data_IF_208129547553
#
_entry.id   IF_208129547553
#
_cell.length_a   1.000
_cell.length_b   1.000
_cell.length_c   1.000
_cell.angle_alpha   90.00
_cell.angle_beta   90.00
_cell.angle_gamma   90.00
#
_symmetry.space_group_name_H-M   'P 1'
#
loop_
_entity.id
_entity.type
_entity.pdbx_description
1 polymer ?
#
# COMPACT_ATOMS: atom_id res chain seq x y z
N UNK A 1 5.97 -8.78 -1.80
CA UNK A 1 5.04 -7.85 -1.33
C UNK A 1 6.77 -6.91 -0.14
N UNK A 2 6.74 -5.25 -0.26
CA UNK A 2 7.25 -4.62 0.36
C UNK A 2 6.50 -3.70 1.32
N UNK A 3 6.89 -4.25 2.72
CA UNK A 3 5.82 -3.77 3.66
C UNK A 3 6.11 -2.45 4.71
N UNK A 4 6.75 -1.33 3.30
CA UNK A 4 6.96 -0.03 4.36
C UNK A 4 9.14 0.05 4.17
N UNK A 5 9.15 1.08 4.24
CA UNK A 5 10.64 1.90 4.50
C UNK A 5 11.17 0.93 3.08
N UNK A 6 10.80 1.58 1.74
CA UNK A 6 11.71 1.53 0.36
C UNK A 6 12.53 2.25 0.59
N UNK A 7 12.90 3.54 1.53
CA UNK A 7 13.96 4.25 1.13
C UNK A 7 14.21 4.29 2.72
N UNK A 8 15.64 4.49 3.17
CA UNK A 8 15.89 4.81 4.53
C UNK A 8 15.43 6.53 4.50
N UNK A 9 15.10 7.41 3.92
CA UNK A 9 14.49 8.84 4.11
C UNK A 9 13.96 9.06 2.95
N UNK A 10 13.30 10.54 3.29
CA UNK A 10 11.68 10.99 2.70
C UNK A 10 11.83 11.46 1.52
N UNK A 11 13.41 11.67 1.36
CA UNK A 11 14.28 12.04 -0.18
C UNK A 11 15.21 11.62 -0.43
N UNK A 12 15.16 10.34 -0.93
CA UNK A 12 16.35 9.63 -1.20
C UNK A 12 17.17 9.69 -2.19
N UNK A 13 18.27 9.65 -2.14
CA UNK A 13 19.58 9.74 -2.79
C UNK A 13 19.17 9.10 -4.10
N UNK A 14 19.62 9.45 -5.52
CA UNK A 14 19.14 9.25 -7.20
C UNK A 14 20.09 7.88 -7.21
N UNK A 15 20.56 7.24 -6.42
CA UNK A 15 21.22 6.04 -7.03
C UNK A 15 20.22 5.07 -5.93
N UNK A 16 19.96 5.13 -5.08
CA UNK A 16 18.23 4.02 -4.38
C UNK A 16 17.45 4.33 -5.04
N UNK A 17 16.49 5.50 -5.89
CA UNK A 17 15.56 5.49 -7.05
C UNK A 17 16.12 4.91 -7.79
N UNK A 18 17.28 4.86 -8.77
CA UNK A 18 17.70 4.04 -9.33
C UNK A 18 17.70 2.17 -9.25
N UNK A 19 18.13 1.85 -7.94
CA UNK A 19 17.79 0.27 -7.55
C UNK A 19 16.73 0.09 -7.77
N UNK A 20 15.74 0.47 -7.20
CA UNK A 20 14.36 0.35 -6.92
C UNK A 20 14.24 0.48 -8.20
N UNK A 21 13.90 1.33 -9.35
CA UNK A 21 13.48 1.00 -10.59
C UNK A 21 14.04 0.11 -11.35
N UNK A 22 15.01 -0.44 -11.30
CA UNK A 22 15.72 -1.59 -11.62
C UNK A 22 14.94 -2.61 -11.17
N UNK A 23 15.36 -3.10 -9.65
CA UNK A 23 14.04 -4.05 -9.24
C UNK A 23 13.11 -4.15 -9.96
N UNK A 24 11.56 -3.36 -9.99
CA UNK A 24 10.62 -3.01 -10.57
C UNK A 24 10.36 -3.33 -12.05
N UNK A 25 11.35 -2.78 -12.64
CA UNK A 25 11.40 -3.46 -14.05
C UNK A 25 12.13 -4.94 -14.52
N UNK A 26 12.93 -5.62 -13.78
CA UNK A 26 13.65 -6.64 -13.50
C UNK A 26 11.74 -7.87 -13.19
N UNK A 27 11.19 -7.29 -11.94
CA UNK A 27 9.92 -8.15 -11.52
C UNK A 27 8.91 -7.89 -12.24
N UNK A 28 8.85 -6.52 -13.36
CA UNK A 28 7.59 -6.99 -14.80
C UNK A 28 8.23 -7.78 -15.51
N UNK A 29 9.36 -7.75 -15.98
CA UNK A 29 10.37 -8.35 -16.77
C UNK A 29 9.93 -10.07 -17.22
N UNK A 30 9.68 -10.06 -15.28
CA UNK A 30 9.15 -11.86 -14.89
C UNK A 30 7.47 -11.94 -15.04
N UNK A 31 6.90 -10.97 -15.25
CA UNK A 31 5.58 -11.44 -14.69
C UNK A 31 5.35 -11.27 -13.41
N UNK A 32 5.72 -10.86 -12.23
CA UNK A 32 5.82 -11.19 -10.80
C UNK A 32 4.94 -9.57 -10.29
N UNK A 33 4.30 -9.51 -9.64
CA UNK A 33 3.26 -8.74 -9.13
C UNK A 33 4.07 -8.16 -8.29
N UNK A 34 4.47 -7.15 -7.96
CA UNK A 34 4.80 -6.49 -6.58
C UNK A 34 3.67 -5.37 -5.94
N UNK A 35 3.05 -5.59 -4.50
CA UNK A 35 2.83 -5.08 -4.10
C UNK A 35 3.61 -4.03 -2.90
N UNK A 36 3.41 -2.53 -2.64
CA UNK A 36 4.28 -2.06 -1.99
C UNK A 36 3.11 -0.57 -0.90
N UNK A 37 4.02 -0.78 0.45
CA UNK A 37 3.19 -0.01 0.72
C UNK A 37 4.23 1.21 1.39
N UNK A 38 4.07 2.37 1.85
CA UNK A 38 5.27 3.23 2.37
C UNK A 38 5.39 3.29 3.91
N UNK A 39 5.99 2.98 4.22
CA UNK A 39 6.70 3.31 6.08
C UNK A 39 6.93 4.60 6.55
N UNK A 40 7.34 4.79 7.46
CA UNK A 40 7.70 5.87 8.26
C UNK A 40 8.66 6.52 8.21
N UNK A 41 9.46 6.30 6.68
CA UNK A 41 11.02 6.98 6.42
C UNK A 41 10.19 7.21 5.40
N UNK A 42 9.60 6.85 4.33
CA UNK A 42 9.36 7.06 3.09
C UNK A 42 7.83 8.19 3.06
N UNK A 43 7.82 9.39 2.27
CA UNK A 43 7.33 9.78 1.35
C UNK A 43 6.28 9.19 1.05
N UNK A 44 4.90 9.18 1.18
CA UNK A 44 3.67 8.50 0.75
C UNK A 44 3.49 8.91 -0.88
N UNK A 45 2.97 10.85 -0.46
CA UNK A 45 3.08 11.47 -1.58
C UNK A 45 4.34 10.63 -3.16
N UNK A 46 5.40 10.88 -2.53
CA UNK A 46 6.57 10.76 -3.45
C UNK A 46 6.56 9.38 -3.98
N UNK A 47 6.14 8.46 -3.00
CA UNK A 47 6.40 7.15 -4.05
C UNK A 47 5.03 6.63 -4.23
N UNK A 48 4.10 7.20 -3.82
CA UNK A 48 2.78 7.57 -4.50
C UNK A 48 2.17 7.74 -6.09
N UNK A 49 3.23 8.87 -6.06
CA UNK A 49 3.12 9.53 -7.31
C UNK A 49 3.12 8.99 -8.77
N UNK A 50 3.92 7.86 -8.68
CA UNK A 50 3.64 6.72 -9.95
C UNK A 50 2.78 5.55 -9.61
N UNK A 51 1.60 5.59 -8.35
CA UNK A 51 1.34 4.58 -8.13
C UNK A 51 -0.10 4.21 -9.89
N UNK A 52 -0.96 4.88 -9.81
CA UNK A 52 -1.83 4.62 -10.96
C UNK A 52 -1.82 4.35 -12.48
N UNK A 53 0.20 5.06 -12.93
CA UNK A 53 0.50 4.63 -14.04
C UNK A 53 1.44 2.73 -14.10
N UNK A 54 1.59 2.85 -12.89
CA UNK A 54 2.14 1.55 -12.26
C UNK A 54 1.60 0.07 -12.32
N UNK A 55 0.13 0.69 -11.79
CA UNK A 55 -0.83 -0.73 -11.71
C UNK A 55 -0.98 -1.18 -13.39
N UNK A 56 -0.59 -0.70 -14.30
CA UNK A 56 -0.97 -1.68 -15.53
C UNK A 56 0.10 -2.83 -15.79
N UNK A 57 1.39 -2.31 -15.26
CA UNK A 57 2.60 -3.09 -15.22
C UNK A 57 2.68 -4.57 -14.08
N UNK A 58 2.02 -4.57 -13.30
CA UNK A 58 1.84 -5.21 -11.80
C UNK A 58 2.56 -4.84 -11.25
N UNK A 59 3.30 -3.26 -10.74
CA UNK A 59 3.14 -2.67 -9.97
C UNK A 59 2.62 -1.84 -9.26
N UNK A 60 1.74 -2.25 -7.99
CA UNK A 60 1.03 -2.12 -7.09
C UNK A 60 1.85 -0.90 -6.01
N UNK A 61 1.11 0.23 -5.81
CA UNK A 61 1.34 0.82 -4.92
C UNK A 61 0.26 1.48 -4.06
N UNK A 62 0.46 1.18 -2.60
CA UNK A 62 -0.88 1.68 -1.79
C UNK A 62 -0.26 2.36 -0.69
N UNK A 63 -0.60 4.07 -1.06
CA UNK A 63 0.06 5.45 -1.10
C UNK A 63 -0.55 6.04 0.07
N UNK A 64 -2.20 6.10 -0.40
CA UNK A 64 -3.02 7.08 0.11
C UNK A 64 -4.60 5.97 1.00
N UNK A 65 -5.04 6.72 1.49
CA UNK A 65 -6.53 5.61 2.65
C UNK A 65 -7.33 5.35 1.53
N UNK A 66 -7.73 6.08 -0.01
CA UNK A 66 -8.46 5.52 -0.75
C UNK A 66 -7.95 4.30 -1.27
N UNK A 67 -6.74 4.01 -1.70
CA UNK A 67 -5.95 2.89 -2.75
C UNK A 67 -6.24 1.91 -1.12
N UNK A 68 -6.20 2.15 0.01
CA UNK A 68 -6.41 1.02 1.28
C UNK A 68 -7.52 0.17 0.98
N UNK A 69 -8.29 1.00 0.70
CA UNK A 69 -10.01 0.43 0.41
C UNK A 69 -10.10 -0.60 -0.77
N UNK A 70 -8.90 -0.60 -1.53
CA UNK A 70 -9.33 -1.22 -2.65
C UNK A 70 -8.00 -2.51 -3.25
N UNK A 71 -8.79 -3.47 -2.86
CA UNK A 71 -7.46 -4.44 -2.68
C UNK A 71 -6.62 -4.70 -4.03
N UNK A 72 -5.36 -5.24 -3.69
CA UNK A 72 -4.56 -5.85 -4.89
C UNK A 72 -4.99 -6.74 -5.53
N UNK A 73 -5.73 -7.64 -5.71
CA UNK A 73 -5.68 -9.21 -6.24
C UNK A 73 -4.41 -9.74 -6.94
N UNK A 74 -4.25 -10.61 -6.66
CA UNK A 74 -3.47 -11.53 -7.55
C UNK A 74 -3.76 -13.06 -7.45
N UNK A 75 -4.04 -13.58 -8.60
CA UNK A 75 -4.46 -14.82 -8.98
C UNK A 75 -3.54 -16.20 -8.41
N UNK A 76 -3.63 -16.78 -7.55
CA UNK A 76 -3.14 -17.95 -7.38
C UNK A 76 -3.24 -19.61 -7.73
N UNK A 77 -2.56 -20.47 -7.10
CA UNK A 77 -3.14 -21.58 -7.55
C UNK A 77 -4.16 -22.38 -6.62
N UNK A 78 -4.34 -21.34 -5.10
CA UNK A 78 -5.42 -22.01 -4.58
C UNK A 78 -6.90 -20.67 -4.35
N UNK A 79 -6.43 -20.11 -5.51
CA UNK A 79 -7.86 -19.12 -5.14
C UNK A 79 -7.10 -17.46 -5.84
N UNK A 80 -7.95 -16.44 -5.34
CA UNK A 80 -7.57 -15.21 -5.39
C UNK A 80 -6.73 -14.74 -4.20
N UNK A 81 -5.59 -13.97 -4.12
CA UNK A 81 -5.08 -13.17 -3.19
C UNK A 81 -5.51 -11.88 -3.27
N UNK A 82 -5.81 -11.23 -1.56
CA UNK A 82 -6.25 -10.18 -1.57
C UNK A 82 -5.56 -9.23 -0.50
N UNK A 83 -4.32 -8.33 -1.41
CA UNK A 83 -3.70 -7.31 -0.06
C UNK A 83 -4.41 -6.03 -0.29
N UNK A 84 -4.47 -5.60 1.11
CA UNK A 84 -4.83 -4.35 1.57
C UNK A 84 -3.70 -3.77 2.46
N UNK A 85 -3.06 -2.81 1.55
CA UNK A 85 -2.03 -2.50 2.21
C UNK A 85 -2.76 -1.23 3.19
N UNK A 86 -2.22 -0.82 4.23
CA UNK A 86 -2.41 0.04 5.57
C UNK A 86 -1.17 1.09 5.12
N UNK A 87 -0.72 1.90 4.82
CA UNK A 87 0.46 3.08 4.55
C UNK A 87 0.93 2.93 6.02
N UNK A 88 2.05 3.61 6.27
CA UNK A 88 2.57 3.87 7.50
C UNK A 88 1.27 5.48 7.41
N UNK A 89 1.28 5.03 9.22
CA UNK A 89 -0.13 5.85 9.82
C UNK A 89 0.29 6.29 11.18
N UNK A 90 0.18 7.57 11.13
CA UNK A 90 0.38 7.83 12.96
C UNK A 90 -1.00 8.37 13.47
N UNK A 91 -1.39 8.60 14.65
CA UNK A 91 -2.53 9.23 15.01
C UNK A 91 -3.12 10.16 14.60
N UNK A 92 -2.50 10.80 14.26
CA UNK A 92 -2.44 12.74 13.82
C UNK A 92 -3.05 12.05 12.38
N UNK A 93 -2.31 12.17 11.47
CA UNK A 93 -2.92 11.26 10.15
C UNK A 93 -4.68 10.50 10.54
N UNK A 94 -4.36 9.36 11.39
CA UNK A 94 -6.08 9.07 11.11
C UNK A 94 -6.94 9.52 11.57
N UNK A 95 -6.77 10.44 12.91
CA UNK A 95 -7.78 11.75 13.42
C UNK A 95 -8.65 12.59 12.57
N UNK A 96 -7.24 12.93 11.45
CA UNK A 96 -7.80 13.74 10.61
C UNK A 96 -8.79 13.46 9.59
N UNK A 97 -8.17 12.04 9.08
CA UNK A 97 -8.89 11.09 8.00
C UNK A 97 -10.48 10.70 8.69
N UNK A 98 -10.31 9.91 9.97
CA UNK A 98 -11.73 9.62 10.31
C UNK A 98 -12.70 10.96 11.06
N UNK A 99 -12.24 12.23 11.06
CA UNK A 99 -13.11 13.04 11.63
C UNK A 99 -13.20 12.98 13.22
N UNK A 100 -12.47 11.89 14.18
CA UNK A 100 -12.82 10.99 15.26
C UNK A 100 -11.43 10.99 16.17
N UNK A 101 -11.70 11.08 17.45
CA UNK A 101 -10.57 11.05 18.40
C UNK A 101 -9.93 9.89 18.40
N UNK A 102 -8.49 10.36 17.79
CA UNK A 102 -8.00 9.05 17.81
C UNK A 102 -6.04 9.50 18.27
N UNK A 103 -6.34 9.02 19.37
CA UNK A 103 -4.64 9.22 20.35
C UNK A 103 -3.73 8.39 20.41
N UNK A 104 -4.07 6.98 19.58
CA UNK A 104 -2.68 5.78 20.02
C UNK A 104 -3.14 5.04 18.54
N UNK A 105 -1.83 4.53 18.21
CA UNK A 105 -1.67 3.86 17.36
C UNK A 105 -2.50 2.83 17.43
N UNK A 106 -2.62 1.87 17.92
CA UNK A 106 -3.95 1.06 18.16
C UNK A 106 -5.12 1.06 17.80
N UNK A 107 -5.43 2.65 18.32
CA UNK A 107 -6.61 3.10 17.47
C UNK A 107 -6.91 3.56 16.47
N UNK A 108 -5.62 3.92 15.85
CA UNK A 108 -5.56 4.19 14.17
C UNK A 108 -5.77 3.22 13.34
N UNK A 109 -4.86 1.84 13.83
CA UNK A 109 -4.91 0.69 13.24
C UNK A 109 -6.31 -0.14 12.69
N UNK A 110 -7.30 0.00 14.51
CA UNK A 110 -8.49 -0.74 14.44
C UNK A 110 -9.22 0.04 13.96
N UNK A 111 -9.00 1.57 13.44
CA UNK A 111 -10.21 1.99 12.69
C UNK A 111 -10.05 1.84 11.35
N UNK A 112 -9.01 1.52 11.00
CA UNK A 112 -8.30 2.05 8.86
C UNK A 112 -9.03 -0.04 8.86
N UNK A 113 -8.35 -0.81 9.80
CA UNK A 113 -8.98 -2.62 9.64
C UNK A 113 -10.47 -2.94 9.27
N UNK A 114 -11.53 -1.57 10.46
CA UNK A 114 -12.90 -1.64 10.33
C UNK A 114 -13.11 -1.20 9.26
N UNK A 115 -12.50 0.18 8.36
CA UNK A 115 -12.75 0.65 7.18
C UNK A 115 -13.03 -0.51 5.94
N UNK A 116 -11.75 -1.02 6.24
CA UNK A 116 -11.02 -1.85 4.93
C UNK A 116 -12.41 -3.03 4.88
N UNK A 117 -12.54 -3.70 6.09
CA UNK A 117 -13.62 -5.07 6.35
C UNK A 117 -15.20 -4.46 6.08
N UNK A 118 -15.89 -2.73 5.92
CA UNK A 118 -17.06 -2.27 5.98
C UNK A 118 -16.59 -2.12 4.32
N UNK A 119 -15.62 -1.76 3.52
CA UNK A 119 -15.28 -1.25 1.73
C UNK A 119 -15.27 -2.83 1.34
N UNK A 120 -15.33 -4.21 2.12
CA UNK A 120 -15.29 -5.31 1.36
C UNK A 120 -16.62 -5.63 0.36
N UNK A 121 -16.77 -6.05 -1.22
CA UNK A 121 -17.84 -6.51 -1.93
C UNK A 121 -18.51 -7.83 -0.68
N UNK A 122 -19.63 -7.72 -1.06
CA UNK A 122 -20.40 -8.59 0.35
C UNK A 122 -20.30 -10.40 -0.39
N UNK A 123 -19.24 -10.51 -1.61
CA UNK A 123 -19.80 -11.83 -2.00
C UNK A 123 -18.12 -12.77 -2.36
N UNK A 124 -17.57 -12.06 -1.64
CA UNK A 124 -15.79 -13.03 -1.52
C UNK A 124 -16.03 -14.35 -0.79
N UNK A 125 -16.53 -15.01 -0.20
CA UNK A 125 -16.82 -15.17 1.32
C UNK A 125 -17.44 -16.92 1.21
N UNK A 126 -18.45 -16.92 -0.17
CA UNK A 126 -19.07 -18.32 -0.27
C UNK A 126 -19.03 -18.51 -1.75
N UNK A 127 -18.13 -19.57 -1.57
CA UNK A 127 -18.20 -20.64 -2.50
C UNK A 127 -17.26 -21.62 -1.86
#
# INVERSE_FOLDING_TARGET
MIAGDVYDRAVPPAGAVRLLNDFLNRMHGLNIPVVIIPGNHDSADRLGFAATPLNASGVHIIADYEQMLQPVVVETQAGPLYFHGIPYTDPIQARVYAQEPIDSYEQAHRYLIERIAQNQPTQAFMS
#
